data_IF_722604678541
#
_entry.id   IF_722604678541
#
_cell.length_a   1.000
_cell.length_b   1.000
_cell.length_c   1.000
_cell.angle_alpha   90.00
_cell.angle_beta   90.00
_cell.angle_gamma   90.00
#
_symmetry.space_group_name_H-M   'P 1'
#
loop_
_entity.id
_entity.type
_entity.pdbx_description
1 polymer ?
#
# COMPACT_ATOMS: atom_id res chain seq x y z
N UNK A 1 -0.24 12.72 7.37
CA UNK A 1 -0.73 11.36 8.22
C UNK A 1 -1.18 11.31 8.96
N UNK A 2 -0.10 11.66 10.65
CA UNK A 2 -0.18 11.60 11.87
C UNK A 2 -1.22 11.98 12.16
N UNK A 3 -1.69 13.24 11.70
CA UNK A 3 -3.14 14.07 11.73
C UNK A 3 -4.12 13.50 11.82
N UNK A 4 -4.58 12.72 10.81
CA UNK A 4 -5.63 11.28 10.78
C UNK A 4 -5.54 10.43 11.40
N UNK A 5 -4.30 9.79 12.17
CA UNK A 5 -3.92 8.88 12.86
C UNK A 5 -4.43 9.34 14.46
N UNK A 6 -4.80 10.52 14.70
CA UNK A 6 -4.92 11.33 15.57
C UNK A 6 -6.03 11.23 15.85
N UNK A 7 -7.36 11.37 14.64
CA UNK A 7 -8.75 11.87 14.90
C UNK A 7 -9.52 10.50 14.78
N UNK A 8 -8.56 9.39 14.70
CA UNK A 8 -9.12 7.60 15.06
C UNK A 8 -8.99 7.17 13.74
N UNK A 9 -8.29 7.57 12.76
CA UNK A 9 -8.20 6.60 11.34
C UNK A 9 -7.25 5.52 11.37
N UNK A 10 -7.36 4.35 11.48
CA UNK A 10 -6.65 3.72 10.86
C UNK A 10 -5.80 3.34 9.66
N UNK A 11 -4.84 3.08 8.94
CA UNK A 11 -4.62 3.26 8.19
C UNK A 11 -3.21 2.36 7.44
N UNK A 12 -3.29 1.75 6.14
CA UNK A 12 -2.82 1.29 5.45
C UNK A 12 -1.94 1.76 4.13
N UNK A 13 -0.56 0.92 4.09
CA UNK A 13 0.26 1.88 2.63
C UNK A 13 0.74 0.71 1.97
N UNK A 14 0.39 0.81 0.89
CA UNK A 14 0.86 0.08 -0.12
C UNK A 14 1.73 0.49 -1.04
N UNK A 15 3.15 0.03 -1.67
CA UNK A 15 4.03 0.81 -2.42
C UNK A 15 4.21 -0.03 -3.17
N UNK A 16 4.26 0.20 -4.57
CA UNK A 16 4.71 -0.63 -5.85
C UNK A 16 6.18 -0.17 -5.91
N UNK A 17 6.69 1.10 -5.11
CA UNK A 17 8.10 1.39 -4.64
C UNK A 17 8.74 0.89 -3.56
N UNK A 18 9.76 0.49 -3.77
CA UNK A 18 10.70 -0.51 -2.78
C UNK A 18 11.61 0.23 -1.74
N UNK A 19 11.04 1.61 -1.69
CA UNK A 19 12.09 2.25 -0.91
C UNK A 19 11.44 2.67 0.75
N UNK A 20 11.49 1.54 1.79
CA UNK A 20 10.89 1.47 2.97
C UNK A 20 10.95 2.86 3.18
N UNK A 21 12.16 3.12 3.74
CA UNK A 21 12.87 4.70 4.80
C UNK A 21 11.72 5.88 4.10
N UNK A 22 11.11 6.07 2.86
CA UNK A 22 10.19 6.86 3.01
C UNK A 22 9.09 6.91 3.71
N UNK A 23 8.67 5.89 3.69
CA UNK A 23 7.42 5.49 4.84
C UNK A 23 7.56 5.39 6.14
N UNK A 24 8.31 5.27 6.43
CA UNK A 24 8.95 5.71 7.90
C UNK A 24 7.96 6.33 8.71
N UNK A 25 7.77 7.66 8.20
CA UNK A 25 7.25 8.87 8.98
C UNK A 25 5.48 8.87 8.61
N UNK A 26 4.95 8.34 8.17
CA UNK A 26 3.56 8.08 7.49
C UNK A 26 2.92 7.52 8.64
N UNK A 27 2.87 6.84 10.04
CA UNK A 27 2.72 6.15 10.82
C UNK A 27 1.58 5.50 10.39
N UNK A 28 1.68 4.91 9.34
CA UNK A 28 0.47 4.09 8.50
C UNK A 28 0.65 2.78 9.74
N UNK A 29 -0.38 2.05 10.33
CA UNK A 29 -0.45 0.36 10.94
C UNK A 29 0.21 -0.77 10.08
N UNK A 30 -0.07 -0.63 8.84
CA UNK A 30 0.20 -1.52 7.90
C UNK A 30 1.12 -0.59 6.76
N UNK A 31 2.16 -1.28 6.61
CA UNK A 31 2.90 -0.73 5.49
C UNK A 31 3.39 -2.30 4.21
N UNK A 32 2.93 -2.46 3.32
CA UNK A 32 3.36 -3.63 2.41
C UNK A 32 4.46 -3.13 1.17
N UNK A 33 5.05 -3.07 0.81
CA UNK A 33 5.95 -2.67 -0.56
C UNK A 33 5.98 -3.72 -1.33
N UNK A 34 6.54 -3.36 -2.73
CA UNK A 34 6.35 -4.14 -3.63
C UNK A 34 7.06 -5.41 -3.87
N UNK A 35 8.01 -6.05 -3.00
CA UNK A 35 8.46 -7.18 -2.43
C UNK A 35 7.64 -7.92 -1.86
N UNK A 36 7.18 -7.68 -1.01
CA UNK A 36 6.15 -8.43 -0.16
C UNK A 36 5.24 -8.23 -0.49
N UNK A 37 4.42 -7.47 -1.40
CA UNK A 37 3.38 -7.67 -2.18
C UNK A 37 3.13 -8.77 -3.48
N UNK A 38 4.32 -8.74 -4.31
CA UNK A 38 5.17 -9.50 -5.38
C UNK A 38 4.74 -10.95 -4.48
N UNK A 39 5.58 -11.38 -3.53
CA UNK A 39 5.57 -12.52 -2.78
C UNK A 39 4.23 -13.17 -2.22
N UNK A 40 3.34 -12.36 -2.37
CA UNK A 40 1.92 -12.75 -2.21
C UNK A 40 1.47 -14.29 -2.82
N UNK A 41 0.87 -15.47 -2.04
CA UNK A 41 0.39 -16.47 -2.93
C UNK A 41 -0.38 -16.19 -3.76
N UNK A 42 -0.91 -15.38 -3.58
CA UNK A 42 -2.06 -14.63 -4.57
C UNK A 42 -1.34 -14.14 -6.06
N UNK A 43 -0.30 -13.38 -5.79
CA UNK A 43 0.05 -12.82 -7.35
C UNK A 43 0.78 -13.40 -7.60
N UNK A 44 0.99 -14.79 -7.74
CA UNK A 44 2.14 -15.72 -8.29
C UNK A 44 1.46 -15.52 -10.01
N UNK A 45 2.91 -15.49 -10.92
CA UNK A 45 2.37 -15.30 -11.86
C UNK A 45 1.81 -14.27 -12.89
N UNK A 46 1.33 -13.34 -12.02
CA UNK A 46 0.83 -11.90 -12.26
C UNK A 46 1.88 -11.64 -12.37
N UNK A 47 1.64 -9.90 -13.12
CA UNK A 47 2.82 -8.85 -13.70
C UNK A 47 2.90 -8.18 -12.10
N UNK A 48 4.35 -7.80 -11.73
CA UNK A 48 4.24 -7.06 -10.64
C UNK A 48 4.19 -5.12 -11.02
N UNK A 49 2.73 -4.95 -11.60
CA UNK A 49 2.79 -3.66 -11.63
C UNK A 49 2.13 -3.09 -10.86
N UNK A 50 1.06 -1.62 -10.95
CA UNK A 50 0.75 -0.71 -9.84
C UNK A 50 -0.89 -1.71 -9.85
N UNK A 51 -1.40 -2.22 -10.63
CA UNK A 51 -2.65 -3.05 -10.57
C UNK A 51 -2.50 -3.84 -9.76
N UNK A 52 -1.28 -4.90 -9.31
CA UNK A 52 -1.50 -5.44 -8.09
C UNK A 52 -1.84 -4.47 -6.75
N UNK A 53 -2.24 -3.37 -6.73
CA UNK A 53 -2.59 -2.23 -5.59
C UNK A 53 -4.45 -2.28 -5.58
N UNK A 54 -4.39 -2.44 -6.05
CA UNK A 54 -6.39 -2.99 -6.47
C UNK A 54 -6.59 -3.75 -5.32
N UNK A 55 -6.10 -5.51 -5.55
CA UNK A 55 -6.74 -6.36 -4.65
C UNK A 55 -5.84 -5.76 -2.98
N UNK A 56 -4.95 -5.36 -2.89
CA UNK A 56 -4.64 -4.69 -1.69
C UNK A 56 -5.89 -3.69 -1.05
N UNK A 57 -6.22 -2.87 -1.51
CA UNK A 57 -7.25 -1.66 -1.43
C UNK A 57 -8.32 -2.59 -1.04
N UNK A 58 -8.65 -3.62 -1.94
CA UNK A 58 -10.07 -4.59 -1.78
C UNK A 58 -9.76 -5.25 -0.46
N UNK A 59 -8.82 -5.89 -0.31
CA UNK A 59 -8.48 -6.61 1.43
C UNK A 59 -8.63 -5.80 2.56
N UNK A 60 -7.89 -4.44 2.19
CA UNK A 60 -8.31 -3.53 3.05
C UNK A 60 -9.84 -2.78 3.39
N UNK A 61 -10.39 -2.77 2.37
CA UNK A 61 -11.58 -2.52 2.89
C UNK A 61 -12.57 -3.60 3.57
N UNK A 62 -12.05 -4.89 3.10
CA UNK A 62 -13.30 -6.03 3.62
C UNK A 62 -12.79 -5.69 4.82
N UNK A 63 -11.32 -5.91 5.33
CA UNK A 63 -10.93 -6.20 6.97
C UNK A 63 -11.47 -4.60 8.03
N UNK A 64 -11.82 -3.88 7.14
CA UNK A 64 -11.83 -2.46 7.97
C UNK A 64 -12.97 -2.49 7.50
N UNK A 65 -14.53 -2.69 7.68
CA UNK A 65 -15.72 -2.44 6.98
C UNK A 65 -16.39 -1.14 8.38
N UNK A 66 -15.89 -1.12 9.05
CA UNK A 66 -16.34 -0.13 10.29
C UNK A 66 -15.47 0.70 10.52
N UNK A 67 -15.53 2.43 10.87
CA UNK A 67 -15.20 3.57 11.86
C UNK A 67 -14.48 4.50 10.27
N UNK A 68 -13.30 4.95 10.48
CA UNK A 68 -12.14 5.78 9.86
C UNK A 68 -11.21 5.11 9.13
N UNK A 69 -11.06 5.22 7.92
CA UNK A 69 -10.18 4.29 7.10
C UNK A 69 -9.30 5.05 6.24
N UNK A 70 -7.94 5.15 6.17
CA UNK A 70 -7.34 5.65 4.97
C UNK A 70 -6.32 4.77 4.19
N UNK A 71 -6.17 4.53 2.93
CA UNK A 71 -5.58 3.61 2.39
C UNK A 71 -4.96 4.39 1.19
N UNK A 72 -3.52 4.47 1.44
CA UNK A 72 -2.33 5.06 0.50
C UNK A 72 -2.09 4.17 -0.53
N UNK A 73 -2.41 4.33 -1.42
CA UNK A 73 -1.95 3.59 -2.76
C UNK A 73 -0.73 4.54 -3.41
N UNK A 74 0.56 4.30 -3.87
CA UNK A 74 1.94 4.78 -3.87
C UNK A 74 2.24 3.98 -5.28
N UNK A 75 1.94 4.27 -5.86
CA UNK A 75 1.70 3.32 -7.39
C UNK A 75 3.43 4.04 -8.09
N UNK A 76 4.14 3.04 -8.85
CA UNK A 76 5.56 3.80 -9.56
C UNK A 76 4.78 4.01 -10.62
N UNK A 77 3.40 4.26 -11.19
CA UNK A 77 2.86 5.15 -12.21
C UNK A 77 3.80 5.34 -13.60
N UNK A 78 3.82 6.26 -13.89
CA UNK A 78 4.68 6.20 -15.29
C UNK A 78 6.10 6.55 -15.50
N UNK A 79 6.62 6.20 -14.14
CA UNK A 79 8.02 6.25 -13.81
C UNK A 79 9.04 5.15 -14.26
N UNK A 80 9.13 5.82 -15.89
CA UNK A 80 9.58 5.16 -17.14
C UNK A 80 11.50 4.81 -16.39
N UNK A 81 11.93 3.53 -16.26
CA UNK A 81 13.52 3.54 -16.82
C UNK A 81 13.91 3.74 -18.04
N UNK A 82 14.88 5.21 -17.50
CA UNK A 82 15.34 5.82 -18.61
C UNK A 82 16.56 4.70 -18.41
N UNK A 83 16.76 3.76 -18.76
CA UNK A 83 17.89 2.90 -18.49
C UNK A 83 18.41 2.89 -20.65
#
# INVERSE_FOLDING_TARGET
>A
FAVLKQLGFSSDLYAMQSEMWFYSNTMADNISYREQIGAEPRNRGKTVDDMLLIDEMQNSLAQNPEGKHLIILHTKGSHFNYT
#
